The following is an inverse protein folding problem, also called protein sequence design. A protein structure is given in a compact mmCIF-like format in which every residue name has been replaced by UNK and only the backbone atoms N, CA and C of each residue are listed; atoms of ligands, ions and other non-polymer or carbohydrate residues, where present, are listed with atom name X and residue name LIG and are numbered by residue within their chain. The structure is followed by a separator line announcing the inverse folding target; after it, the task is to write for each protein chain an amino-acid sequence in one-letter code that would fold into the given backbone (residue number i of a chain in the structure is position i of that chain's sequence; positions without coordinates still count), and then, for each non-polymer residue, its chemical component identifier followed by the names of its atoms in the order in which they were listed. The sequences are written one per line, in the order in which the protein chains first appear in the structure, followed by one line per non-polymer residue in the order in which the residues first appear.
data_IF_411720047850
#
_entry.id   IF_411720047850
#
_cell.length_a   1.000
_cell.length_b   1.000
_cell.length_c   1.000
_cell.angle_alpha   90.00
_cell.angle_beta   90.00
_cell.angle_gamma   90.00
#
_symmetry.space_group_name_H-M   'P 1'
#
loop_
_entity.id
_entity.type
_entity.pdbx_description
1 polymer ?
#
# COMPACT_ATOMS: atom_id res chain seq x y z
N UNK A 1 -9.16 -15.49 3.17
CA UNK A 1 -8.66 -15.93 4.27
C UNK A 1 -8.24 -15.50 5.50
N UNK A 2 -8.27 -15.10 6.48
CA UNK A 2 -7.70 -14.50 7.84
C UNK A 2 -6.66 -13.91 7.75
N UNK A 3 -6.34 -12.89 8.07
CA UNK A 3 -4.79 -12.68 8.51
C UNK A 3 -4.45 -12.27 9.68
N UNK A 4 -3.61 -12.78 10.18
CA UNK A 4 -3.31 -12.58 11.14
C UNK A 4 -1.30 -12.08 11.04
N UNK A 5 -0.70 -11.43 11.73
CA UNK A 5 0.14 -11.36 11.80
C UNK A 5 1.90 -12.10 12.64
N UNK A 6 2.78 -12.11 11.48
CA UNK A 6 3.81 -13.18 11.81
C UNK A 6 4.16 -12.47 13.56
N UNK A 7 6.02 -12.75 13.38
CA UNK A 7 6.47 -11.97 14.64
C UNK A 7 6.85 -10.50 14.50
N UNK A 8 6.51 -10.07 13.30
CA UNK A 8 6.78 -8.47 13.03
C UNK A 8 5.44 -7.92 12.55
N UNK A 9 5.05 -6.80 13.08
CA UNK A 9 4.09 -6.20 12.79
C UNK A 9 4.57 -4.74 12.03
N UNK A 10 3.34 -4.02 11.38
CA UNK A 10 3.65 -2.84 10.26
C UNK A 10 2.77 -1.62 11.32
N UNK A 11 3.01 -0.61 11.20
CA UNK A 11 1.89 0.65 11.17
C UNK A 11 2.16 1.43 10.18
N UNK A 12 0.96 2.06 9.97
CA UNK A 12 0.86 2.55 8.92
C UNK A 12 1.58 3.99 8.82
N UNK A 13 1.66 4.64 7.85
CA UNK A 13 2.83 5.79 7.89
C UNK A 13 1.61 7.34 8.24
N UNK A 14 0.57 7.40 7.67
CA UNK A 14 0.19 8.69 8.17
C UNK A 14 -1.06 8.04 9.24
N UNK A 15 -2.18 7.59 8.65
CA UNK A 15 -2.84 7.19 9.50
C UNK A 15 -2.71 6.42 11.53
N UNK A 16 -1.78 6.06 11.29
CA UNK A 16 -0.81 5.06 12.31
C UNK A 16 -1.44 3.76 13.08
N UNK A 17 -2.13 3.06 12.10
CA UNK A 17 -2.93 1.92 12.14
C UNK A 17 -2.01 0.79 12.31
N UNK A 18 -2.23 0.60 13.03
CA UNK A 18 -1.44 -0.68 14.16
C UNK A 18 -1.56 -2.24 13.40
N UNK A 19 -0.97 -3.18 13.56
CA UNK A 19 -0.99 -4.56 13.61
C UNK A 19 -1.37 -4.83 11.53
N UNK A 20 -0.86 -4.15 10.85
CA UNK A 20 -0.34 -4.14 9.87
C UNK A 20 0.40 -4.89 9.19
N UNK A 21 0.06 -5.92 8.36
CA UNK A 21 0.86 -6.61 7.77
C UNK A 21 1.63 -6.40 6.36
N UNK A 22 1.03 -5.43 5.64
CA UNK A 22 1.04 -4.57 4.59
C UNK A 22 0.77 -3.05 4.82
N UNK A 23 1.73 -2.17 4.44
CA UNK A 23 1.39 -0.69 4.20
C UNK A 23 1.68 -0.38 2.95
N UNK A 24 1.40 0.65 2.30
CA UNK A 24 1.18 1.36 1.19
C UNK A 24 1.06 3.02 1.68
N UNK A 25 1.92 4.20 1.48
CA UNK A 25 1.92 5.52 1.58
C UNK A 25 2.31 5.75 0.72
N UNK A 26 1.44 6.68 -0.32
CA UNK A 26 1.76 7.86 -2.12
C UNK A 26 1.37 8.92 -1.30
N UNK A 27 2.66 9.42 -1.81
CA UNK A 27 2.53 11.18 -2.01
C UNK A 27 2.53 11.58 -3.82
N UNK A 28 1.36 11.77 -4.03
CA UNK A 28 1.56 12.49 -5.20
C UNK A 28 1.15 13.71 -5.79
N UNK A 29 2.21 14.74 -6.52
CA UNK A 29 2.23 16.17 -6.36
C UNK A 29 2.10 16.72 -8.06
N UNK A 30 1.41 17.61 -7.71
CA UNK A 30 0.61 18.50 -8.95
C UNK A 30 1.39 19.71 -9.23
N UNK A 31 2.36 19.87 -10.54
CA UNK A 31 2.70 20.80 -10.80
C UNK A 31 1.80 22.24 -11.23
N UNK A 32 2.02 23.34 -11.59
CA UNK A 32 1.44 24.60 -12.09
C UNK A 32 1.10 24.43 -13.30
N UNK A 33 -0.20 24.36 -13.86
CA UNK A 33 -0.72 25.02 -15.05
C UNK A 33 -0.95 26.29 -14.50
N UNK A 34 -0.81 27.02 -15.91
CA UNK A 34 -0.77 28.53 -15.96
C UNK A 34 -2.05 28.97 -15.57
N UNK A 35 -2.07 30.63 -15.25
CA UNK A 35 -3.10 31.04 -14.95
C UNK A 35 -4.74 31.10 -15.18
N UNK A 36 -4.98 29.96 -14.81
CA UNK A 36 -6.50 30.02 -15.25
C UNK A 36 -7.85 29.57 -13.78
N UNK A 37 -8.27 30.26 -13.66
CA UNK A 37 -9.23 30.25 -12.46
C UNK A 37 -10.46 29.08 -13.22
N UNK A 38 -10.13 27.63 -13.29
CA UNK A 38 -10.98 26.85 -13.68
C UNK A 38 -11.22 25.74 -12.53
N UNK A 39 -12.46 26.13 -11.32
CA UNK A 39 -12.85 25.08 -10.98
C UNK A 39 -12.57 24.55 -9.57
N UNK A 40 -12.64 24.65 -8.03
CA UNK A 40 -11.82 24.50 -7.06
C UNK A 40 -11.64 22.64 -6.65
N UNK A 41 -12.80 22.15 -7.71
CA UNK A 41 -13.16 20.87 -7.37
C UNK A 41 -12.07 20.13 -8.73
N UNK A 42 -11.12 19.50 -8.22
CA UNK A 42 -10.23 18.27 -8.50
C UNK A 42 -9.40 18.26 -10.40
N UNK A 43 -8.90 19.53 -11.24
CA UNK A 43 -8.46 19.46 -12.40
C UNK A 43 -7.09 19.65 -12.25
N UNK A 44 -6.51 18.71 -11.26
CA UNK A 44 -4.87 18.85 -11.96
C UNK A 44 -4.81 17.39 -12.38
N UNK A 45 -5.00 17.66 -14.05
CA UNK A 45 -4.73 16.31 -15.08
C UNK A 45 -3.45 15.82 -14.88
N UNK A 46 -2.71 16.09 -14.02
CA UNK A 46 -1.39 15.07 -13.81
C UNK A 46 -0.72 14.96 -12.78
N UNK A 47 -1.28 14.45 -12.28
CA UNK A 47 -0.63 13.72 -10.84
C UNK A 47 0.70 13.25 -10.66
N UNK A 48 1.56 13.44 -9.97
CA UNK A 48 2.73 12.79 -10.41
C UNK A 48 3.32 12.79 -9.43
N UNK A 49 3.36 10.80 -9.09
CA UNK A 49 3.77 10.05 -7.69
C UNK A 49 5.42 11.30 -7.81
N UNK A 50 5.56 11.18 -6.46
CA UNK A 50 7.23 11.93 -6.01
C UNK A 50 7.08 11.02 -4.93
N UNK A 51 6.74 10.42 -4.15
CA UNK A 51 6.98 9.58 -2.89
C UNK A 51 6.09 7.89 -2.86
N UNK A 52 6.67 7.18 -2.83
CA UNK A 52 6.63 5.82 -2.50
C UNK A 52 6.68 5.00 -1.35
N UNK A 53 6.65 4.86 -0.02
CA UNK A 53 6.52 3.81 0.83
C UNK A 53 5.64 2.49 0.80
N UNK A 54 6.59 1.25 0.25
CA UNK A 54 5.58 0.41 0.53
C UNK A 54 6.39 -0.59 1.52
N UNK A 55 5.73 -1.36 2.23
CA UNK A 55 6.16 -2.20 3.34
C UNK A 55 5.36 -4.02 3.38
N UNK A 56 5.68 -4.68 3.41
CA UNK A 56 5.03 -6.15 3.59
C UNK A 56 6.02 -7.06 5.04
N UNK A 57 5.08 -7.19 5.75
CA UNK A 57 5.63 -8.35 6.69
C UNK A 57 5.50 -9.49 6.56
N UNK A 58 6.20 -10.75 7.20
CA UNK A 58 5.86 -12.26 7.07
C UNK A 58 4.30 -12.19 7.77
N UNK A 59 3.61 -12.71 7.30
CA UNK A 59 2.08 -13.10 7.99
C UNK A 59 1.39 -14.46 7.75
N UNK A 60 0.43 -14.91 8.61
CA UNK A 60 -0.25 -15.91 8.44
C UNK A 60 -1.17 -15.68 7.81
N UNK A 61 -1.79 -16.65 6.89
CA UNK A 61 -3.32 -16.59 6.35
C UNK A 61 -4.05 -18.17 6.94
N UNK A 62 -5.44 -17.70 7.52
CA UNK A 62 -5.96 -19.03 8.60
C UNK A 62 -7.22 -19.35 7.25
N UNK A 63 -7.69 -20.37 6.78
CA UNK A 63 -8.42 -20.60 6.28
C UNK A 63 -9.77 -21.05 7.20
N UNK A 64 -10.61 -19.77 6.93
CA UNK A 64 -11.86 -20.16 7.88
C UNK A 64 -12.62 -21.34 8.47
N UNK A 65 -12.75 -22.29 7.32
CA UNK A 65 -13.77 -23.44 6.91
C UNK A 65 -12.78 -24.74 8.03
N UNK A 66 -11.78 -24.68 7.35
CA UNK A 66 -10.73 -26.13 7.85
C UNK A 66 -9.55 -25.81 9.09
N UNK A 67 -9.82 -24.50 9.13
CA UNK A 67 -8.19 -23.97 10.15
C UNK A 67 -7.22 -24.10 9.76
N UNK A 68 -6.74 -24.48 8.43
CA UNK A 68 -5.70 -24.87 8.29
C UNK A 68 -4.89 -23.35 7.78
N UNK A 69 -3.56 -23.25 8.47
CA UNK A 69 -2.63 -22.08 8.50
C UNK A 69 -1.09 -21.94 7.67
N UNK A 70 -1.55 -21.52 6.52
CA UNK A 70 0.18 -21.17 6.34
C UNK A 70 0.74 -19.61 6.30
N UNK A 71 2.10 -19.62 6.94
CA UNK A 71 3.09 -18.76 6.70
C UNK A 71 3.35 -17.80 5.34
N UNK A 72 2.65 -16.99 5.06
CA UNK A 72 3.57 -16.11 3.61
C UNK A 72 4.60 -15.54 4.19
N UNK A 73 5.54 -15.82 3.34
CA UNK A 73 6.97 -15.27 3.46
C UNK A 73 6.77 -13.77 2.16
N UNK A 74 6.72 -12.94 3.01
CA UNK A 74 5.92 -11.73 1.70
C UNK A 74 7.19 -10.31 2.86
N UNK A 75 7.87 -11.05 3.28
CA UNK A 75 9.04 -10.18 4.16
C UNK A 75 10.26 -9.55 3.53
N UNK A 76 11.24 -8.90 4.28
CA UNK A 76 12.37 -7.68 4.13
C UNK A 76 13.10 -8.50 2.67
N UNK A 77 13.04 -7.43 2.01
CA UNK A 77 14.03 -7.79 0.31
C UNK A 77 13.14 -8.03 -1.11
N UNK A 78 11.55 -8.62 -0.25
CA UNK A 78 10.68 -9.09 -1.43
C UNK A 78 9.98 -7.85 -1.79
N UNK A 79 9.88 -7.40 -3.39
CA UNK A 79 8.92 -6.61 -4.00
C UNK A 79 7.68 -6.74 -4.20
N UNK A 80 6.97 -7.13 -2.76
CA UNK A 80 5.61 -7.42 -2.89
C UNK A 80 5.18 -6.78 -3.63
N UNK A 81 4.22 -7.30 -4.32
CA UNK A 81 3.20 -5.88 -5.39
C UNK A 81 1.57 -6.45 -4.62
N UNK A 82 1.01 -5.62 -3.97
CA UNK A 82 -0.03 -5.57 -3.34
C UNK A 82 -1.13 -4.73 -4.46
N UNK A 83 -2.32 -5.54 -4.79
CA UNK A 83 -3.24 -4.97 -5.71
C UNK A 83 -4.39 -4.76 -4.79
N UNK A 84 -4.10 -3.59 -3.44
CA UNK A 84 -4.95 -3.22 -3.26
C UNK A 84 -4.86 -1.94 -3.29
N UNK A 85 -6.36 -1.60 -3.78
CA UNK A 85 -6.54 0.02 -3.80
C UNK A 85 -5.94 0.98 -3.03
N UNK A 86 -4.93 2.01 -2.85
CA UNK A 86 -4.74 3.00 -1.91
C UNK A 86 -5.93 3.66 -1.64
N UNK A 87 -6.46 4.03 -0.19
CA UNK A 87 -7.80 5.31 0.05
C UNK A 87 -6.68 6.74 -0.15
N UNK A 88 -7.07 7.76 -0.92
CA UNK A 88 -7.64 9.44 -0.74
C UNK A 88 -7.46 9.66 0.15
N UNK A 89 -6.52 9.83 1.58
CA UNK A 89 -6.62 10.22 2.57
C UNK A 89 -7.03 11.62 3.14
N UNK A 90 -5.73 12.76 2.16
CA UNK A 90 -5.81 14.04 2.11
C UNK A 90 -5.82 14.52 0.80
N UNK A 91 -6.39 15.72 0.02
CA UNK A 91 -6.33 16.17 -0.79
C UNK A 91 -6.13 17.58 -0.59
N UNK A 92 -5.37 18.45 -1.17
CA UNK A 92 -4.92 19.78 -0.57
C UNK A 92 -5.57 20.62 -1.53
N UNK A 93 -5.84 22.31 -1.37
CA UNK A 93 -6.88 22.97 -2.55
C UNK A 93 -5.44 23.81 -2.98
N UNK A 94 -5.65 24.57 -3.87
CA UNK A 94 -3.98 26.08 -3.79
C UNK A 94 -4.58 27.23 -2.80
N UNK A 95 -5.31 26.93 -2.03
CA UNK A 95 -5.36 28.23 -0.95
C UNK A 95 -5.46 27.81 0.77
N UNK A 96 -5.61 26.29 0.57
CA UNK A 96 -5.16 25.85 2.31
C UNK A 96 -3.50 25.75 2.30
N UNK A 97 -3.71 26.31 3.48
CA UNK A 97 -2.35 25.99 4.53
C UNK A 97 -2.61 24.50 4.75
N UNK A 98 -1.55 23.90 4.77
CA UNK A 98 -0.83 22.10 5.20
C UNK A 98 -1.07 21.80 6.49
N UNK A 99 -2.05 20.85 6.93
CA UNK A 99 -2.11 20.78 8.39
C UNK A 99 -0.81 20.44 9.00
N UNK A 100 -0.76 20.38 10.37
CA UNK A 100 0.56 20.47 11.18
C UNK A 100 0.90 18.94 11.02
N UNK A 101 0.12 18.17 11.40
CA UNK A 101 0.15 16.50 11.06
C UNK A 101 0.50 16.37 9.80
N UNK A 102 0.28 16.58 8.22
CA UNK A 102 0.87 16.64 7.39
C UNK A 102 2.35 16.99 7.07
N UNK A 103 2.46 18.47 7.52
CA UNK A 103 3.85 19.22 7.49
C UNK A 103 4.84 18.52 8.12
N UNK A 104 4.31 18.04 9.61
CA UNK A 104 5.36 17.50 10.22
C UNK A 104 5.64 15.74 9.33
N UNK A 105 4.76 14.88 9.19
CA UNK A 105 4.69 14.16 8.10
C UNK A 105 5.67 13.83 6.90
N UNK A 106 6.02 15.47 5.89
CA UNK A 106 6.64 15.93 5.17
C UNK A 106 7.94 16.12 5.39
N UNK A 107 8.34 16.72 6.68
CA UNK A 107 9.36 17.02 7.52
C UNK A 107 10.37 15.67 7.39
N UNK A 108 9.71 14.57 8.46
CA UNK A 108 10.45 13.57 9.21
C UNK A 108 11.32 12.46 7.88
N UNK A 109 10.40 12.67 6.37
CA UNK A 109 10.58 12.20 5.04
C UNK A 109 11.87 13.38 4.15
N UNK A 110 12.18 14.27 4.14
CA UNK A 110 12.68 15.67 4.14
C UNK A 110 12.00 15.34 2.71
N UNK A 111 10.52 15.41 2.45
CA UNK A 111 9.83 16.22 1.37
C UNK A 111 9.77 17.70 1.63
N UNK A 112 9.94 18.12 0.36
CA UNK A 112 9.10 19.70 0.29
C UNK A 112 7.42 19.54 0.64
N UNK A 113 7.42 20.61 1.35
CA UNK A 113 6.09 21.41 1.76
C UNK A 113 5.68 22.40 1.03
N UNK A 114 6.34 23.24 -0.07
CA UNK A 114 5.91 24.08 -0.78
C UNK A 114 4.39 24.35 -0.95
N UNK A 115 4.09 25.53 -0.46
CA UNK A 115 2.61 26.26 -0.71
C UNK A 115 1.95 26.27 -1.91
N UNK A 116 2.77 26.55 -3.04
CA UNK A 116 2.50 26.25 -4.41
C UNK A 116 2.29 24.86 -5.03
N UNK A 117 2.56 23.90 -4.17
CA UNK A 117 1.89 22.90 -5.31
C UNK A 117 0.92 22.07 -4.17
N UNK A 118 -0.50 21.40 -4.85
CA UNK A 118 -1.15 20.34 -4.74
C UNK A 118 -0.33 19.19 -4.39
N UNK A 119 -1.22 18.88 -3.12
CA UNK A 119 -0.46 17.48 -2.65
C UNK A 119 -1.94 16.47 -2.54
N UNK A 120 -1.41 15.46 -3.06
CA UNK A 120 -2.47 14.14 -2.64
C UNK A 120 -1.92 13.03 -1.93
N UNK A 121 -2.08 12.55 -0.15
CA UNK A 121 -1.77 11.89 0.13
C UNK A 121 -2.86 10.47 0.26
N UNK A 122 -2.29 9.67 -0.55
CA UNK A 122 -3.19 8.05 -0.71
C UNK A 122 -2.62 7.34 0.59
N UNK A 123 -3.21 6.19 1.30
CA UNK A 123 -2.81 5.53 2.15
C UNK A 123 -3.74 3.94 1.73
N UNK A 124 -2.73 2.42 2.05
CA UNK A 124 -3.87 1.69 1.98
C UNK A 124 -2.67 0.79 2.51
N UNK A 125 -3.70 0.05 3.38
CA UNK A 125 -2.80 -0.85 4.30
C UNK A 125 -3.97 -2.26 4.72
N UNK A 126 -3.35 -3.34 5.12
CA UNK A 126 -3.80 -4.81 5.23
C UNK A 126 -3.54 -4.76 6.96
N UNK A 127 -4.48 -5.26 7.97
CA UNK A 127 -4.50 -5.18 9.60
C UNK A 127 -5.19 -7.19 9.19
N UNK A 128 -4.58 -7.22 10.69
CA UNK A 128 -5.51 -8.50 11.49
C UNK A 128 -6.54 -8.17 11.41
N UNK A 129 -7.27 -9.66 10.56
CA UNK A 129 -8.55 -9.79 10.88
C UNK A 129 -9.48 -9.61 9.79
N UNK A 130 -8.54 -8.98 8.83
CA UNK A 130 -8.64 -8.70 6.95
C UNK A 130 -9.18 -10.02 6.27
N UNK A 131 -10.32 -9.79 5.15
CA UNK A 131 -9.66 -10.66 4.38
C UNK A 131 -9.04 -10.76 2.96
N UNK A 132 -8.10 -11.54 2.68
CA UNK A 132 -7.86 -11.79 1.45
C UNK A 132 -7.26 -13.22 0.76
N UNK A 133 -6.51 -12.67 -0.54
CA UNK A 133 -6.48 -14.28 -1.00
C UNK A 133 -4.81 -13.84 -1.46
N UNK A 134 -4.12 -14.19 -1.38
CA UNK A 134 -2.83 -14.52 -1.74
C UNK A 134 -2.21 -15.68 -2.44
N UNK A 135 -1.40 -15.42 -3.67
CA UNK A 135 -1.03 -16.47 -4.52
C UNK A 135 0.55 -16.26 -4.49
N UNK A 136 1.26 -17.57 -4.56
CA UNK A 136 2.38 -17.91 -4.44
C UNK A 136 2.71 -19.36 -4.36
N UNK A 137 3.72 -19.76 -4.34
CA UNK A 137 4.15 -21.29 -4.16
C UNK A 137 4.13 -21.81 -3.01
N UNK A 138 3.26 -22.85 -2.61
CA UNK A 138 3.00 -23.46 -1.27
C UNK A 138 4.42 -24.73 -1.28
N UNK A 139 5.20 -24.82 -0.03
CA UNK A 139 5.92 -25.79 0.17
C UNK A 139 5.37 -25.89 1.90
N UNK A 140 5.72 -27.32 1.85
CA UNK A 140 5.65 -27.77 3.46
C UNK A 140 6.90 -27.88 4.29
N UNK A 141 7.33 -27.58 5.45
CA UNK A 141 8.98 -27.69 5.39
C UNK A 141 8.32 -27.65 7.75
N UNK A 142 9.17 -29.34 7.74
CA UNK A 142 8.94 -29.53 9.29
C UNK A 142 7.24 -29.63 10.04
N UNK A 143 6.09 -29.92 8.99
CA UNK A 143 4.95 -30.27 9.13
C UNK A 143 4.51 -28.50 8.77
N UNK A 144 5.07 -27.27 8.74
CA UNK A 144 4.08 -25.87 8.37
C UNK A 144 3.55 -25.68 7.08
N UNK A 145 2.89 -24.74 6.48
CA UNK A 145 2.89 -24.84 5.16
C UNK A 145 3.25 -23.46 4.67
N UNK A 146 4.13 -23.23 4.32
CA UNK A 146 4.83 -21.90 3.87
C UNK A 146 4.40 -21.42 2.25
N UNK A 147 4.01 -20.45 2.29
CA UNK A 147 3.56 -19.82 1.10
C UNK A 147 4.63 -18.55 0.73
N UNK A 148 5.77 -19.09 -0.27
CA UNK A 148 6.62 -18.19 -1.29
C UNK A 148 6.28 -17.36 -2.46
N UNK A 149 6.95 -16.22 -2.72
CA UNK A 149 6.11 -15.54 -4.06
C UNK A 149 6.90 -16.26 -4.92
N UNK A 150 6.57 -15.70 -5.88
CA UNK A 150 6.72 -16.95 -7.36
C UNK A 150 8.20 -16.11 -8.11
N UNK A 151 9.01 -17.31 -8.45
CA UNK A 151 9.75 -16.79 -8.97
C UNK A 151 10.13 -16.04 -10.28
N UNK A 152 9.31 -15.86 -10.88
CA UNK A 152 8.58 -15.35 -12.28
C UNK A 152 7.59 -14.23 -11.96
N UNK A 153 7.70 -12.91 -12.80
CA UNK A 153 6.66 -12.41 -13.06
C UNK A 153 5.29 -13.04 -13.11
N UNK A 154 3.87 -12.81 -12.83
CA UNK A 154 2.53 -13.27 -12.93
C UNK A 154 2.11 -11.77 -13.63
N UNK A 155 2.06 -12.24 -15.11
CA UNK A 155 1.02 -11.78 -15.92
C UNK A 155 -0.54 -11.48 -15.24
N UNK A 156 -1.04 -10.81 -14.97
CA UNK A 156 -2.39 -10.45 -15.14
C UNK A 156 -2.61 -10.05 -16.54
N UNK A 157 -3.35 -10.59 -17.18
CA UNK A 157 -4.07 -10.14 -18.53
C UNK A 157 -4.93 -8.86 -18.83
N UNK A 158 -4.56 -7.95 -18.86
CA UNK A 158 -4.69 -6.95 -19.43
C UNK A 158 -4.76 -5.14 -18.41
N UNK A 159 -2.97 -5.25 -18.73
CA UNK A 159 -2.40 -4.08 -18.55
C UNK A 159 -0.67 -4.58 -18.81
N UNK A 160 0.12 -4.05 -19.59
CA UNK A 160 1.68 -3.97 -19.45
C UNK A 160 2.32 -3.81 -18.04
N UNK A 161 1.84 -4.73 -17.17
CA UNK A 161 2.73 -4.37 -15.97
C UNK A 161 3.97 -5.94 -15.46
N UNK A 162 5.13 -5.87 -16.21
CA UNK A 162 5.41 -7.37 -15.86
C UNK A 162 6.03 -6.71 -14.21
N UNK A 163 4.81 -7.59 -13.43
CA UNK A 163 4.58 -8.02 -11.57
C UNK A 163 5.56 -8.34 -11.06
N UNK A 164 6.99 -8.26 -10.57
CA UNK A 164 7.66 -9.66 -9.93
C UNK A 164 6.66 -9.59 -8.43
N UNK A 165 6.73 -10.89 -8.14
CA UNK A 165 6.68 -11.34 -6.72
C UNK A 165 5.14 -11.02 -6.08
N UNK A 166 4.82 -11.93 -4.85
CA UNK A 166 3.45 -12.41 -4.54
C UNK A 166 2.27 -11.22 -4.38
N UNK A 167 1.40 -11.60 -4.81
CA UNK A 167 0.37 -11.10 -4.92
C UNK A 167 -1.23 -10.85 -3.85
N UNK A 168 -1.55 -9.95 -3.52
CA UNK A 168 -1.77 -9.70 -2.31
C UNK A 168 -3.69 -9.21 -3.24
N UNK A 169 -4.64 -9.96 -3.25
CA UNK A 169 -5.98 -9.62 -3.74
C UNK A 169 -6.86 -9.19 -2.41
N UNK A 170 -7.10 -8.23 -2.26
CA UNK A 170 -8.66 -7.86 -1.89
C UNK A 170 -9.64 -8.93 -2.15
N UNK A 171 -10.11 -9.42 -1.58
CA UNK A 171 -11.77 -10.04 -1.80
C UNK A 171 -12.92 -9.15 -1.80
N UNK A 172 -13.72 -9.09 -2.52
CA UNK A 172 -14.93 -8.26 -2.95
C UNK A 172 -15.73 -8.56 -1.71
N UNK A 173 -16.42 -7.96 -1.10
CA UNK A 173 -17.49 -7.76 0.14
C UNK A 173 -18.56 -9.07 -0.19
#
# INVERSE_FOLDING_TARGET
QLVSCGDISLISSYEKVENCVYTSTLLRKCGRWGSEVANPKNNCSRWKLTHAERFAADFYITDAKSGKRALVKAGYHTKVVPLIDENVLVTTSRSTDLSSTLKCWLQERNLSSEEAQLIRLEEGYITEGMKLSVIGILSKKNGDFMIFPPREPISTEGTAATVPRAVLLPRAR
#
